data_IF_696835749891
#
_entry.id   IF_696835749891
#
_cell.length_a   1.000
_cell.length_b   1.000
_cell.length_c   1.000
_cell.angle_alpha   90.00
_cell.angle_beta   90.00
_cell.angle_gamma   90.00
#
_symmetry.space_group_name_H-M   'P 1'
#
loop_
_entity.id
_entity.type
_entity.pdbx_description
1 polymer ?
#
# COMPACT_ATOMS: atom_id res chain seq x y z
N UNK A 1 -22.30 1.70 2.54
CA UNK A 1 -22.06 0.42 1.81
C UNK A 1 -21.83 -0.72 3.22
N UNK A 2 -21.90 -2.35 2.68
CA UNK A 2 -21.03 -3.11 3.46
C UNK A 2 -19.88 -3.07 2.53
N UNK A 3 -18.99 -3.42 3.31
CA UNK A 3 -17.43 -2.90 2.86
C UNK A 3 -16.25 -4.69 3.73
N UNK A 4 -16.61 -5.44 2.83
CA UNK A 4 -15.37 -6.26 3.11
C UNK A 4 -13.81 -6.12 3.18
N UNK A 5 -12.70 -6.23 4.22
CA UNK A 5 -11.54 -5.59 3.93
C UNK A 5 -10.65 -7.06 4.23
N UNK A 6 -10.57 -7.49 2.89
CA UNK A 6 -9.67 -9.06 3.11
C UNK A 6 -8.18 -8.65 3.24
N UNK A 7 -7.28 -8.69 4.47
CA UNK A 7 -6.11 -8.48 4.83
C UNK A 7 -5.96 -7.05 5.62
N UNK A 8 -7.27 -6.68 6.70
CA UNK A 8 -7.68 -5.90 7.71
C UNK A 8 -6.40 -5.51 8.30
N UNK A 9 -4.82 -4.90 7.98
CA UNK A 9 -3.79 -4.59 8.44
C UNK A 9 -3.25 -3.62 8.68
N UNK A 10 -2.14 -3.23 8.38
CA UNK A 10 -1.80 -1.86 8.51
C UNK A 10 -2.39 -0.34 7.80
N UNK A 11 -2.78 -0.62 6.54
CA UNK A 11 -4.03 0.10 5.59
C UNK A 11 -5.30 -0.45 6.19
N UNK A 12 -5.23 -1.07 5.80
CA UNK A 12 -6.66 -2.21 6.17
C UNK A 12 -7.49 -1.78 7.93
N UNK A 13 -6.56 -1.44 8.77
CA UNK A 13 -7.28 -1.53 10.15
C UNK A 13 -7.74 0.41 9.95
N UNK A 14 -6.59 1.17 9.66
CA UNK A 14 -7.26 2.81 9.26
C UNK A 14 -8.33 2.82 8.31
N UNK A 15 -7.98 1.60 7.26
CA UNK A 15 -9.61 1.97 6.29
C UNK A 15 -11.20 1.62 7.06
N UNK A 16 -10.52 0.69 7.74
CA UNK A 16 -12.13 -0.08 8.40
C UNK A 16 -12.34 0.98 9.47
N UNK A 17 -11.52 1.60 10.19
CA UNK A 17 -11.80 2.65 10.92
C UNK A 17 -12.53 4.00 10.54
N UNK A 18 -11.91 4.53 8.94
CA UNK A 18 -12.54 5.86 8.21
C UNK A 18 -13.80 5.54 7.94
N UNK A 19 -13.71 4.01 7.58
CA UNK A 19 -15.51 3.68 7.00
C UNK A 19 -16.62 3.59 8.16
N UNK A 20 -15.68 2.88 9.22
CA UNK A 20 -16.67 3.05 10.22
C UNK A 20 -17.54 4.43 10.13
N UNK A 21 -16.23 5.17 10.77
CA UNK A 21 -16.88 6.87 10.72
C UNK A 21 -17.74 7.57 9.76
N UNK A 22 -17.57 7.06 9.09
CA UNK A 22 -18.18 7.92 7.80
C UNK A 22 -19.85 6.62 7.54
N UNK A 23 -19.94 6.07 8.66
CA UNK A 23 -21.41 5.17 8.56
C UNK A 23 -21.18 3.79 7.61
N UNK A 24 -20.27 3.26 7.92
CA UNK A 24 -20.52 2.17 6.82
C UNK A 24 -20.74 1.05 7.80
N UNK A 25 -21.01 -0.37 6.98
CA UNK A 25 -20.88 -1.64 8.09
C UNK A 25 -19.59 -2.32 7.08
N UNK A 26 -18.40 -2.59 8.29
CA UNK A 26 -17.28 -3.09 7.79
C UNK A 26 -17.13 -4.49 8.01
N UNK A 27 -16.40 -5.16 7.32
CA UNK A 27 -15.73 -6.74 8.20
C UNK A 27 -14.58 -6.84 7.82
N UNK A 28 -13.64 -6.67 8.99
CA UNK A 28 -12.31 -6.99 8.72
C UNK A 28 -11.78 -8.01 8.60
N UNK A 29 -10.90 -9.07 7.70
CA UNK A 29 -10.50 -10.20 7.70
C UNK A 29 -9.66 -10.65 8.26
N UNK A 30 -9.05 -11.85 9.15
CA UNK A 30 -7.97 -11.73 9.43
C UNK A 30 -7.67 -13.32 9.15
N UNK A 31 -6.29 -13.69 9.65
CA UNK A 31 -5.79 -15.50 9.68
C UNK A 31 -5.65 -15.75 10.89
N UNK A 32 -5.01 -14.73 12.06
CA UNK A 32 -4.70 -14.62 12.80
C UNK A 32 -5.37 -14.48 14.13
N UNK A 33 -5.95 -14.87 15.80
CA UNK A 33 -6.29 -14.22 16.43
C UNK A 33 -6.13 -12.78 17.00
N UNK A 34 -4.38 -12.66 17.14
CA UNK A 34 -3.79 -11.22 17.35
C UNK A 34 -4.88 -10.33 16.51
N UNK A 35 -4.44 -10.28 15.09
CA UNK A 35 -4.94 -9.97 13.68
C UNK A 35 -6.79 -9.55 13.79
N UNK A 36 -7.73 -10.76 14.55
CA UNK A 36 -9.06 -10.46 14.86
C UNK A 36 -9.37 -9.13 16.21
N UNK A 37 -8.28 -9.56 17.06
CA UNK A 37 -8.45 -8.80 18.24
C UNK A 37 -8.09 -7.31 17.68
N UNK A 38 -7.09 -7.17 17.06
CA UNK A 38 -6.70 -5.84 16.51
C UNK A 38 -7.66 -5.19 15.53
N UNK A 39 -8.49 -5.95 14.91
CA UNK A 39 -10.18 -5.54 14.01
C UNK A 39 -11.39 -5.19 14.53
N UNK A 40 -11.41 -5.70 15.94
CA UNK A 40 -12.43 -5.41 17.04
C UNK A 40 -12.10 -4.28 17.91
N UNK A 41 -11.11 -4.48 17.59
CA UNK A 41 -10.10 -2.98 18.61
C UNK A 41 -10.67 -1.49 17.59
N UNK A 42 -10.55 -1.60 17.03
CA UNK A 42 -10.91 -0.35 15.58
C UNK A 42 -11.97 0.47 15.80
N UNK A 43 -13.46 -0.33 16.03
CA UNK A 43 -14.64 0.59 16.84
C UNK A 43 -15.81 -0.74 16.92
N UNK A 44 -16.27 -1.03 17.83
CA UNK A 44 -17.62 -1.56 18.05
C UNK A 44 -18.28 -1.83 16.52
N UNK A 45 -18.43 -1.18 15.96
CA UNK A 45 -19.53 -1.65 14.62
C UNK A 45 -18.55 -2.45 13.75
N UNK A 46 -17.48 -2.55 14.04
CA UNK A 46 -16.46 -3.71 12.92
C UNK A 46 -16.30 -4.80 13.10
N UNK A 47 -17.03 -5.91 12.18
CA UNK A 47 -16.95 -7.06 12.58
C UNK A 47 -15.58 -7.85 12.15
N UNK A 48 -15.25 -8.50 12.80
CA UNK A 48 -14.16 -9.49 12.78
C UNK A 48 -14.14 -10.60 12.20
N UNK A 49 -13.60 -11.01 10.94
CA UNK A 49 -14.02 -12.75 10.38
C UNK A 49 -12.59 -13.51 9.97
N UNK A 50 -12.28 -14.54 10.70
CA UNK A 50 -11.04 -15.40 10.75
C UNK A 50 -10.90 -16.38 9.12
N UNK A 51 -10.23 -15.62 8.31
CA UNK A 51 -10.19 -16.79 7.25
C UNK A 51 -8.81 -16.23 6.64
N UNK A 52 -8.50 -17.02 5.65
CA UNK A 52 -7.04 -17.25 4.93
C UNK A 52 -7.74 -16.99 3.56
N UNK A 53 -7.09 -16.49 2.87
CA UNK A 53 -7.01 -16.56 1.27
C UNK A 53 -6.12 -17.18 0.36
N UNK A 54 -5.37 -18.07 1.38
CA UNK A 54 -5.03 -19.23 0.70
C UNK A 54 -5.59 -20.49 0.92
N UNK A 55 -6.51 -20.59 1.47
CA UNK A 55 -7.71 -21.37 1.78
C UNK A 55 -9.04 -21.19 1.71
N UNK A 56 -9.26 -22.04 0.42
CA UNK A 56 -10.69 -21.29 -0.40
C UNK A 56 -12.00 -21.37 0.26
N UNK A 57 -12.13 -22.84 1.14
CA UNK A 57 -12.89 -23.53 2.05
C UNK A 57 -13.14 -22.55 3.01
N UNK A 58 -11.75 -21.63 3.79
CA UNK A 58 -12.08 -20.81 4.90
C UNK A 58 -12.97 -19.24 4.35
N UNK A 59 -13.11 -18.98 3.13
CA UNK A 59 -13.65 -17.66 2.39
C UNK A 59 -14.90 -18.35 2.31
N UNK A 60 -15.74 -18.77 2.48
CA UNK A 60 -17.27 -19.14 2.54
C UNK A 60 -18.16 -18.84 4.05
N UNK A 61 -16.93 -18.17 5.07
CA UNK A 61 -17.58 -17.25 6.32
C UNK A 61 -17.50 -15.50 6.10
N UNK A 62 -16.84 -15.52 4.43
CA UNK A 62 -17.01 -14.11 4.41
C UNK A 62 -18.43 -13.53 4.62
N UNK A 63 -19.11 -12.43 4.64
CA UNK A 63 -20.48 -11.62 4.54
C UNK A 63 -20.56 -11.56 2.76
N UNK A 64 -21.99 -11.01 2.82
CA UNK A 64 -22.50 -10.64 1.85
C UNK A 64 -22.08 -8.95 1.62
N UNK A 65 -21.15 -8.27 0.69
CA UNK A 65 -20.35 -7.10 0.34
C UNK A 65 -21.00 -6.37 -0.43
N UNK A 66 -20.68 -5.08 -0.50
CA UNK A 66 -21.51 -4.33 -1.71
C UNK A 66 -19.76 -3.84 -1.99
N UNK A 67 -18.90 -3.86 -1.30
CA UNK A 67 -17.40 -3.66 -1.75
C UNK A 67 -16.56 -4.60 -1.36
N UNK A 68 -15.37 -4.58 -1.54
CA UNK A 68 -14.34 -5.65 -1.49
C UNK A 68 -12.94 -4.76 -1.70
N UNK A 69 -12.57 -4.76 -0.23
CA UNK A 69 -10.90 -4.41 -0.43
C UNK A 69 -10.23 -5.28 0.02
N UNK A 70 -8.99 -5.95 -0.95
CA UNK A 70 -8.58 -6.49 -0.46
C UNK A 70 -6.98 -5.62 -0.90
N UNK A 71 -6.24 -6.11 0.77
CA UNK A 71 -5.18 -4.78 1.21
C UNK A 71 -4.47 -6.49 2.28
N UNK A 72 -4.39 -8.24 1.22
CA UNK A 72 -3.77 -8.54 2.27
C UNK A 72 -2.18 -8.71 1.63
N UNK A 73 -1.35 -9.13 2.41
CA UNK A 73 -0.15 -9.51 2.68
C UNK A 73 0.61 -10.36 3.07
N UNK A 74 1.54 -11.13 1.89
CA UNK A 74 2.49 -11.90 2.24
C UNK A 74 3.52 -11.78 3.51
N UNK A 75 3.59 -10.58 3.70
CA UNK A 75 5.13 -10.95 4.96
C UNK A 75 6.42 -10.73 4.17
N UNK A 76 7.15 -11.50 4.80
CA UNK A 76 8.55 -11.68 4.15
C UNK A 76 8.80 -12.72 3.23
N UNK A 77 8.10 -13.14 3.12
CA UNK A 77 8.05 -15.04 2.43
C UNK A 77 8.26 -15.42 0.54
N UNK A 78 9.15 -14.28 0.25
CA UNK A 78 9.46 -14.28 -1.31
C UNK A 78 8.41 -14.32 -2.17
N UNK A 79 8.46 -14.73 -3.79
CA UNK A 79 7.61 -14.40 -4.68
C UNK A 79 6.80 -15.58 -4.54
N UNK A 80 7.11 -17.00 -3.91
CA UNK A 80 6.15 -18.15 -3.88
C UNK A 80 5.32 -17.78 -2.96
N UNK A 81 5.34 -17.24 -1.47
CA UNK A 81 4.44 -16.70 -0.63
C UNK A 81 3.56 -15.64 -1.06
N UNK A 82 4.44 -14.54 -1.93
CA UNK A 82 3.78 -13.87 -2.48
C UNK A 82 2.54 -13.91 -3.69
N UNK A 83 3.08 -15.28 -4.49
CA UNK A 83 2.18 -15.84 -5.50
C UNK A 83 0.48 -16.21 -4.69
N UNK A 84 1.27 -16.68 -3.79
CA UNK A 84 0.09 -17.81 -2.98
C UNK A 84 -1.09 -17.12 -2.61
N UNK A 85 -0.40 -15.55 -1.77
CA UNK A 85 -1.91 -14.67 -1.52
C UNK A 85 -2.04 -13.94 -2.32
N UNK A 86 -1.14 -13.04 -3.60
CA UNK A 86 -1.93 -11.71 -4.06
C UNK A 86 -2.88 -12.13 -5.48
N UNK A 87 -2.16 -13.97 -6.21
CA UNK A 87 -2.86 -14.63 -7.48
C UNK A 87 -3.69 -14.93 -6.82
N UNK A 88 -3.02 -16.14 -6.15
CA UNK A 88 -4.23 -17.37 -5.86
C UNK A 88 -5.60 -16.57 -4.67
N UNK A 89 -4.71 -16.17 -3.86
CA UNK A 89 -5.42 -15.67 -2.75
C UNK A 89 -6.90 -14.36 -3.30
N UNK A 90 -5.88 -13.56 -4.36
CA UNK A 90 -7.22 -12.82 -4.43
C UNK A 90 -8.20 -13.25 -5.69
N UNK A 91 -7.64 -14.50 -6.40
CA UNK A 91 -8.42 -15.11 -7.56
C UNK A 91 -9.73 -15.90 -6.25
N UNK A 92 -9.46 -16.41 -5.91
CA UNK A 92 -10.36 -17.61 -4.81
C UNK A 92 -11.35 -16.62 -3.59
N UNK A 93 -11.12 -14.89 -3.24
CA UNK A 93 -12.08 -14.52 -3.22
C UNK A 93 -12.76 -13.76 -4.19
N UNK A 94 -12.39 -13.88 -5.59
CA UNK A 94 -13.04 -13.47 -6.65
C UNK A 94 -14.21 -14.61 -7.05
N UNK A 95 -13.54 -15.58 -6.93
CA UNK A 95 -14.49 -16.78 -7.61
C UNK A 95 -14.97 -17.25 -5.93
N UNK A 96 -14.92 -16.84 -4.90
CA UNK A 96 -16.30 -17.40 -3.54
C UNK A 96 -17.54 -16.16 -3.71
N UNK A 97 -17.33 -14.52 -4.52
CA UNK A 97 -17.99 -14.07 -4.37
C UNK A 97 -18.86 -14.22 -6.05
N UNK A 98 -18.49 -15.02 -6.72
CA UNK A 98 -18.83 -15.11 -8.00
C UNK A 98 -19.59 -16.40 -7.97
N UNK A 99 -19.40 -17.36 -6.97
CA UNK A 99 -20.22 -18.43 -6.53
C UNK A 99 -21.71 -18.22 -6.08
N UNK A 100 -21.65 -16.90 -5.06
CA UNK A 100 -22.90 -16.75 -4.06
C UNK A 100 -23.89 -15.91 -5.76
N UNK A 101 -24.66 -16.17 -5.21
CA UNK A 101 -25.97 -15.15 -5.54
C UNK A 101 -25.62 -13.67 -5.79
N UNK A 102 -24.46 -13.08 -5.48
CA UNK A 102 -24.77 -11.62 -5.21
C UNK A 102 -23.35 -11.23 -4.64
N UNK A 103 -23.08 -11.03 -5.96
CA UNK A 103 -21.40 -10.53 -5.78
C UNK A 103 -21.94 -9.09 -5.50
N UNK A 104 -20.14 -8.93 -5.23
CA UNK A 104 -19.64 -7.32 -4.60
C UNK A 104 -20.14 -6.37 -5.68
N UNK A 105 -20.34 -5.27 -6.33
CA UNK A 105 -20.16 -4.10 -7.32
C UNK A 105 -18.78 -4.42 -7.53
N UNK A 106 -18.14 -4.29 -6.85
CA UNK A 106 -16.32 -3.64 -6.66
C UNK A 106 -15.41 -4.64 -5.81
N UNK A 107 -14.41 -4.87 -6.65
CA UNK A 107 -13.15 -5.51 -5.78
C UNK A 107 -12.14 -4.50 -6.14
N UNK A 108 -11.72 -3.56 -5.00
CA UNK A 108 -10.24 -2.81 -4.88
C UNK A 108 -9.07 -3.62 -4.76
N UNK A 109 -7.90 -3.54 -5.35
CA UNK A 109 -6.64 -4.31 -4.98
C UNK A 109 -5.83 -3.68 -4.75
N UNK A 110 -5.45 -3.61 -3.37
CA UNK A 110 -3.96 -2.80 -3.07
C UNK A 110 -2.74 -3.08 -3.41
N UNK A 111 -2.39 -2.66 -4.48
CA UNK A 111 -0.93 -3.20 -5.11
C UNK A 111 0.06 -1.79 -5.25
N UNK A 112 1.20 -1.80 -5.90
CA UNK A 112 2.09 -0.96 -5.23
C UNK A 112 2.96 -0.52 -6.63
N UNK A 113 3.27 0.65 -6.87
CA UNK A 113 4.04 1.31 -7.29
C UNK A 113 5.13 0.45 -7.59
N UNK A 114 6.15 -0.23 -6.87
CA UNK A 114 7.34 -1.63 -7.68
C UNK A 114 6.99 -2.03 -9.13
N UNK A 115 5.70 -2.07 -9.36
CA UNK A 115 5.46 -3.01 -10.99
C UNK A 115 5.83 -1.93 -11.75
N UNK A 116 6.09 -0.60 -11.95
CA UNK A 116 6.79 0.15 -12.74
C UNK A 116 8.33 -0.07 -12.98
N UNK A 117 9.04 -0.33 -11.56
CA UNK A 117 10.78 -0.65 -12.51
C UNK A 117 11.37 0.87 -12.06
N UNK A 118 12.51 0.62 -12.66
CA UNK A 118 13.29 1.89 -12.86
C UNK A 118 13.11 2.52 -13.43
N UNK A 119 12.85 4.14 -13.84
CA UNK A 119 13.10 5.02 -14.40
C UNK A 119 13.68 6.40 -14.62
N UNK A 120 15.04 5.94 -13.99
CA UNK A 120 16.28 6.68 -13.94
C UNK A 120 15.80 8.57 -13.60
N UNK A 121 14.86 8.39 -12.81
CA UNK A 121 14.24 9.54 -11.90
C UNK A 121 13.15 10.21 -12.88
N UNK A 122 12.90 9.44 -13.99
CA UNK A 122 11.43 10.19 -14.48
C UNK A 122 10.35 10.20 -14.00
N UNK A 123 9.05 10.78 -14.78
CA UNK A 123 7.31 10.76 -14.49
C UNK A 123 7.15 8.98 -14.68
N UNK A 124 6.60 8.55 -13.73
CA UNK A 124 5.37 7.88 -14.24
C UNK A 124 3.58 7.59 -13.38
N UNK A 125 3.07 7.32 -14.21
CA UNK A 125 1.83 7.60 -14.09
C UNK A 125 0.63 6.46 -14.05
N UNK A 126 -0.90 6.28 -14.46
CA UNK A 126 -1.34 5.25 -15.18
C UNK A 126 -0.63 4.61 -16.09
N UNK A 127 -0.65 5.22 -16.94
CA UNK A 127 -0.55 5.46 -18.19
C UNK A 127 1.31 4.81 -18.36
N UNK A 128 2.04 4.90 -17.67
CA UNK A 128 3.32 4.63 -18.06
C UNK A 128 3.34 2.61 -17.89
N UNK A 129 3.74 2.53 -19.34
CA UNK A 129 3.96 0.67 -19.16
C UNK A 129 4.55 0.18 -17.66
N UNK A 130 4.28 -0.68 -17.09
CA UNK A 130 4.81 -1.85 -16.22
C UNK A 130 5.90 -2.36 -16.36
N UNK A 131 7.39 -2.25 -16.20
CA UNK A 131 8.37 -3.27 -16.00
C UNK A 131 8.84 -3.56 -14.78
N UNK A 132 7.99 -4.90 -14.38
CA UNK A 132 8.34 -5.60 -13.27
C UNK A 132 9.82 -5.98 -13.34
N UNK A 133 10.78 -5.90 -12.48
CA UNK A 133 12.09 -6.33 -12.44
C UNK A 133 12.62 -7.38 -11.65
N UNK A 134 11.73 -7.76 -10.76
CA UNK A 134 11.63 -8.54 -10.03
C UNK A 134 10.60 -9.88 -9.81
N UNK A 135 10.54 -11.06 -9.42
CA UNK A 135 9.84 -11.82 -9.37
C UNK A 135 9.03 -11.78 -8.28
N UNK A 136 8.61 -11.30 -7.08
CA UNK A 136 8.00 -10.50 -6.56
C UNK A 136 6.91 -9.33 -6.96
N UNK A 137 7.24 -8.24 -8.09
CA UNK A 137 7.07 -7.21 -8.77
C UNK A 137 6.04 -8.40 -10.34
N UNK A 138 6.49 -9.03 -10.46
CA UNK A 138 5.62 -9.70 -11.75
C UNK A 138 4.50 -10.65 -10.84
N UNK A 139 4.80 -11.08 -9.91
CA UNK A 139 3.52 -11.49 -9.12
C UNK A 139 2.56 -10.58 -8.87
N UNK A 140 3.35 -9.19 -8.26
CA UNK A 140 2.10 -7.82 -8.10
C UNK A 140 1.57 -7.51 -9.52
N UNK A 141 2.42 -7.71 -11.01
CA UNK A 141 1.70 -6.85 -12.16
C UNK A 141 0.42 -8.03 -12.32
N UNK A 142 0.97 -9.75 -12.46
CA UNK A 142 -0.28 -10.33 -12.28
C UNK A 142 -1.76 -10.15 -11.51
N UNK A 143 -1.11 -10.25 -10.36
CA UNK A 143 -2.21 -10.01 -9.25
C UNK A 143 -3.51 -8.55 -10.15
N UNK A 144 -2.89 -7.95 -10.14
CA UNK A 144 -3.73 -6.26 -10.99
C UNK A 144 -4.12 -6.85 -12.72
N UNK A 145 -3.77 -8.27 -12.96
CA UNK A 145 -4.72 -8.52 -14.30
C UNK A 145 -5.68 -9.74 -13.11
N UNK A 146 -5.35 -10.38 -12.23
CA UNK A 146 -6.61 -11.11 -11.87
C UNK A 146 -7.48 -9.89 -11.21
N UNK A 147 -7.02 -9.04 -10.00
CA UNK A 147 -7.88 -8.12 -9.89
C UNK A 147 -8.89 -7.43 -10.85
N UNK A 148 -8.31 -7.22 -12.30
CA UNK A 148 -9.27 -6.80 -13.63
C UNK A 148 -10.06 -7.36 -14.09
N UNK A 149 -9.06 -8.51 -14.71
CA UNK A 149 -9.96 -9.37 -15.64
C UNK A 149 -10.69 -10.38 -15.17
N UNK A 150 -10.22 -11.17 -14.14
CA UNK A 150 -10.82 -12.26 -13.29
C UNK A 150 -12.42 -11.46 -13.03
N UNK A 151 -12.01 -10.10 -12.25
CA UNK A 151 -13.20 -9.64 -11.60
C UNK A 151 -14.44 -9.20 -12.75
N UNK A 152 -13.53 -8.74 -13.77
CA UNK A 152 -14.70 -8.32 -14.75
C UNK A 152 -15.50 -9.55 -15.49
N UNK A 153 -14.70 -10.69 -15.54
CA UNK A 153 -15.63 -12.44 -16.16
C UNK A 153 -16.39 -12.73 -15.10
N UNK A 154 -16.23 -12.36 -14.01
CA UNK A 154 -17.41 -12.72 -12.82
C UNK A 154 -18.27 -11.42 -12.38
N UNK A 155 -18.54 -10.50 -13.38
CA UNK A 155 -19.65 -9.39 -13.26
C UNK A 155 -19.13 -8.24 -12.32
N UNK A 156 -17.76 -8.18 -11.77
CA UNK A 156 -17.22 -7.37 -10.82
C UNK A 156 -16.46 -6.11 -11.21
N UNK A 157 -16.37 -4.69 -10.67
CA UNK A 157 -15.26 -4.19 -11.72
C UNK A 157 -14.42 -4.24 -10.17
N UNK A 158 -13.26 -4.36 -10.90
CA UNK A 158 -11.89 -4.35 -10.60
C UNK A 158 -10.83 -3.37 -10.62
N UNK A 159 -10.45 -2.45 -9.66
CA UNK A 159 -9.50 -1.49 -9.16
C UNK A 159 -8.56 -1.62 -8.59
N UNK A 160 -7.63 -1.17 -9.21
CA UNK A 160 -6.19 -1.11 -8.49
C UNK A 160 -5.65 0.07 -8.25
N UNK A 161 -5.28 0.15 -6.84
CA UNK A 161 -4.67 1.36 -6.59
C UNK A 161 -3.22 1.06 -6.31
N UNK A 162 -1.95 1.16 -6.93
CA UNK A 162 -0.73 1.02 -6.69
C UNK A 162 -0.27 2.20 -5.81
N UNK A 163 -0.13 1.69 -4.09
CA UNK A 163 0.75 2.45 -3.32
C UNK A 163 2.09 2.58 -3.81
N UNK A 164 2.52 3.98 -3.27
CA UNK A 164 4.05 4.94 -3.20
C UNK A 164 4.55 4.26 -2.16
N UNK A 165 5.44 4.28 -1.22
CA UNK A 165 6.19 4.33 0.42
C UNK A 165 5.36 4.12 1.28
N UNK A 166 4.42 3.48 1.67
CA UNK A 166 4.10 3.51 2.91
C UNK A 166 4.49 3.94 4.07
N UNK A 167 4.25 5.04 4.68
CA UNK A 167 4.81 5.38 5.64
C UNK A 167 3.99 6.12 6.74
N UNK A 168 4.06 6.06 8.37
CA UNK A 168 3.25 6.59 9.33
C UNK A 168 3.83 5.88 10.29
N UNK A 169 2.37 5.78 11.16
CA UNK A 169 3.15 4.98 12.92
C UNK A 169 3.12 3.91 12.83
N UNK A 170 4.51 2.98 13.34
CA UNK A 170 5.00 2.23 13.36
C UNK A 170 6.36 1.74 11.95
N UNK A 171 5.59 3.05 10.76
CA UNK A 171 6.65 2.41 9.77
C UNK A 171 7.78 4.13 9.68
N UNK A 172 7.40 4.83 10.37
CA UNK A 172 8.61 5.80 9.88
C UNK A 172 9.83 5.94 9.17
N UNK A 173 10.56 4.90 9.80
CA UNK A 173 11.88 4.17 9.70
C UNK A 173 13.16 5.75 9.45
N UNK A 174 13.02 6.77 11.05
CA UNK A 174 13.52 7.48 10.91
C UNK A 174 15.02 7.55 11.17
N UNK A 175 15.43 6.09 11.88
CA UNK A 175 17.13 5.65 11.86
C UNK A 175 17.59 5.48 10.96
N UNK A 176 16.86 4.72 9.44
CA UNK A 176 17.76 4.59 8.36
C UNK A 176 17.69 5.26 7.74
N UNK A 177 16.94 6.56 7.75
CA UNK A 177 17.90 7.97 7.00
C UNK A 177 18.40 9.01 7.93
N UNK A 178 18.70 9.31 9.17
CA UNK A 178 19.46 9.73 10.61
C UNK A 178 21.07 8.76 10.51
N UNK A 179 20.76 7.69 10.40
CA UNK A 179 22.31 6.94 10.88
C UNK A 179 22.99 6.68 9.85
N UNK A 180 22.74 6.64 8.50
CA UNK A 180 22.83 7.18 6.65
C UNK A 180 24.43 5.68 6.85
N UNK A 181 24.67 5.46 5.38
CA UNK A 181 25.03 6.77 4.84
C UNK A 181 23.74 6.35 3.65
N UNK A 182 23.23 7.55 2.71
CA UNK A 182 22.55 7.59 2.59
C UNK A 182 22.32 7.72 0.91
N UNK A 183 21.72 7.15 0.25
CA UNK A 183 22.03 7.17 -1.71
C UNK A 183 21.35 7.79 -2.10
N UNK A 184 21.39 8.60 -3.43
CA UNK A 184 20.86 9.20 -4.13
C UNK A 184 19.70 8.50 -4.97
N UNK A 185 18.63 9.31 -5.61
CA UNK A 185 17.26 8.47 -6.14
C UNK A 185 16.03 9.39 -5.03
N UNK A 186 14.86 9.16 -6.24
CA UNK A 186 13.56 9.53 -5.43
C UNK A 186 12.90 8.45 -4.44
N UNK A 187 12.05 9.12 -3.34
CA UNK A 187 11.19 8.34 -2.58
C UNK A 187 9.97 9.19 -2.59
N UNK A 188 8.92 8.41 -3.05
CA UNK A 188 7.62 8.69 -3.60
C UNK A 188 6.82 7.63 -2.29
N UNK A 189 6.07 8.56 -1.29
CA UNK A 189 5.45 8.33 -0.41
C UNK A 189 3.76 8.34 -0.49
N UNK A 190 3.27 7.87 0.59
CA UNK A 190 1.67 8.36 0.82
C UNK A 190 1.67 7.62 2.22
N UNK A 191 1.24 8.51 3.38
CA UNK A 191 1.27 8.19 4.52
C UNK A 191 -0.23 7.13 4.74
N UNK A 192 -0.33 6.53 6.03
CA UNK A 192 -1.42 5.25 6.27
C UNK A 192 -2.71 5.98 6.28
N UNK A 193 -2.60 7.42 6.87
CA UNK A 193 -4.57 7.76 6.87
C UNK A 193 -4.58 8.34 5.60
N UNK A 194 -3.75 8.66 4.55
CA UNK A 194 -4.05 9.30 3.35
C UNK A 194 -3.72 7.67 2.03
N UNK A 195 -3.56 6.53 2.34
CA UNK A 195 -3.50 5.29 1.71
C UNK A 195 -4.96 5.13 1.97
N UNK A 196 -5.23 4.80 3.54
CA UNK A 196 -6.83 4.55 3.33
C UNK A 196 -8.02 5.47 3.16
N UNK A 197 -7.74 6.57 3.09
CA UNK A 197 -8.61 7.99 2.53
C UNK A 197 -8.75 7.97 1.13
N UNK A 198 -7.43 7.07 0.80
CA UNK A 198 -7.82 6.99 -0.96
C UNK A 198 -9.09 5.86 -1.33
N UNK A 199 -9.23 4.75 -0.64
CA UNK A 199 -9.23 3.70 -0.93
C UNK A 199 -10.74 3.51 -1.14
N UNK A 200 -10.84 4.51 0.35
CA UNK A 200 -12.52 5.15 0.98
C UNK A 200 -12.97 6.12 -0.05
N UNK A 201 -12.27 7.24 -0.55
CA UNK A 201 -12.59 8.21 -1.46
C UNK A 201 -12.87 7.26 -2.62
N UNK A 202 -12.48 6.73 -3.57
CA UNK A 202 -12.70 5.37 -4.49
C UNK A 202 -13.95 5.23 -4.44
N UNK A 203 -14.33 4.64 -3.01
CA UNK A 203 -15.66 3.85 -3.13
C UNK A 203 -16.96 4.70 -3.01
N UNK A 204 -16.67 5.77 -1.88
CA UNK A 204 -17.66 6.75 -1.82
C UNK A 204 -17.93 7.79 -3.09
N UNK A 205 -17.22 8.34 -3.68
CA UNK A 205 -16.98 8.87 -4.82
C UNK A 205 -17.59 8.16 -6.05
N UNK A 206 -17.57 6.78 -6.46
CA UNK A 206 -18.06 5.45 -6.78
C UNK A 206 -16.73 5.89 -8.35
N UNK A 207 -16.06 6.22 -8.19
CA UNK A 207 -14.86 6.81 -9.26
C UNK A 207 -13.92 5.37 -9.26
N UNK A 208 -13.29 5.92 -10.40
CA UNK A 208 -12.06 4.51 -11.00
C UNK A 208 -12.15 3.44 -11.34
N UNK A 209 -13.66 3.13 -11.80
CA UNK A 209 -14.08 1.95 -12.23
C UNK A 209 -13.43 0.89 -13.28
N UNK A 210 -12.63 -0.04 -12.86
CA UNK A 210 -11.70 -0.54 -13.88
C UNK A 210 -10.44 -0.42 -14.14
N UNK A 211 -10.32 0.88 -13.28
CA UNK A 211 -8.97 1.52 -13.67
C UNK A 211 -7.86 1.07 -12.68
N UNK A 212 -6.54 1.62 -12.74
CA UNK A 212 -5.72 1.66 -12.00
C UNK A 212 -5.25 3.54 -11.34
N UNK A 213 -5.58 3.23 -9.92
CA UNK A 213 -5.28 4.75 -9.59
C UNK A 213 -3.50 4.64 -9.08
N UNK A 214 -2.91 5.74 -9.27
CA UNK A 214 -1.61 5.65 -7.99
C UNK A 214 -1.61 6.53 -6.93
N UNK A 215 -1.49 6.22 -5.62
CA UNK A 215 -1.37 6.90 -4.56
C UNK A 215 -0.26 7.13 -3.86
N UNK A 216 0.07 8.43 -4.48
CA UNK A 216 1.43 9.32 -3.86
C UNK A 216 1.30 10.83 -3.39
N UNK A 217 2.15 11.12 -2.01
CA UNK A 217 2.18 11.91 -2.15
C UNK A 217 2.37 13.18 -3.23
N UNK A 218 2.35 14.49 -3.05
CA UNK A 218 2.22 15.77 -3.72
C UNK A 218 3.37 15.75 -4.27
N UNK A 219 5.19 15.47 -3.13
CA UNK A 219 6.17 15.99 -3.30
C UNK A 219 6.96 14.41 -3.37
N UNK A 220 7.44 13.86 -4.42
CA UNK A 220 8.75 13.00 -4.83
C UNK A 220 9.31 13.69 -4.09
N UNK A 221 10.74 13.15 -3.27
CA UNK A 221 11.94 14.19 -3.03
C UNK A 221 13.02 13.09 -3.25
N UNK A 222 13.98 13.78 -3.13
CA UNK A 222 15.17 13.41 -3.46
C UNK A 222 15.84 12.83 -2.17
N UNK A 223 16.02 11.70 -1.76
CA UNK A 223 16.54 10.77 -0.56
C UNK A 223 17.87 11.49 -0.31
N UNK A 224 18.62 12.47 -0.26
CA UNK A 224 19.46 13.18 0.06
C UNK A 224 18.82 14.17 0.86
N UNK A 225 18.00 15.13 0.06
CA UNK A 225 17.44 16.07 0.17
C UNK A 225 16.13 15.63 1.82
N UNK A 226 15.49 14.61 1.33
CA UNK A 226 15.04 13.76 2.58
C UNK A 226 15.45 13.78 3.93
N UNK A 227 16.84 13.14 3.88
CA UNK A 227 17.98 12.92 4.67
C UNK A 227 17.98 14.24 5.65
N UNK A 228 18.53 15.12 5.02
CA UNK A 228 19.09 16.50 5.42
C UNK A 228 18.05 17.23 5.68
N UNK A 229 16.89 17.33 5.60
CA UNK A 229 15.19 17.83 5.99
C UNK A 229 14.81 16.86 7.16
N UNK A 230 15.39 15.78 7.39
CA UNK A 230 14.86 14.95 8.36
C UNK A 230 15.71 15.20 9.59
N UNK A 231 17.04 14.96 9.51
CA UNK A 231 18.30 15.81 10.14
C UNK A 231 18.09 16.76 10.72
N UNK A 232 17.62 17.46 10.18
CA UNK A 232 17.54 19.20 10.39
C UNK A 232 16.34 19.33 11.41
N UNK A 233 15.23 18.78 10.91
CA UNK A 233 14.02 18.71 12.09
C UNK A 233 14.22 17.75 13.34
N UNK A 234 15.24 16.79 13.40
CA UNK A 234 14.87 16.15 14.71
C UNK A 234 16.16 16.99 15.38
N UNK A 235 16.87 17.73 14.39
CA UNK A 235 18.32 18.30 15.39
C UNK A 235 19.64 17.71 16.07
N UNK A 236 19.16 16.52 14.56
CA UNK A 236 21.43 16.05 14.78
C UNK A 236 21.43 16.33 13.72
N UNK A 237 22.78 15.89 13.54
CA UNK A 237 23.81 15.78 12.26
C UNK A 237 23.21 15.46 10.61
N UNK A 238 23.83 15.83 9.88
CA UNK A 238 23.19 15.28 8.69
C UNK A 238 24.10 14.02 8.28
N UNK A 239 22.95 13.04 7.82
CA UNK A 239 23.98 11.89 7.26
C UNK A 239 24.89 11.56 6.55
N UNK A 240 25.73 11.22 6.20
CA UNK A 240 26.76 10.86 5.43
C UNK A 240 25.99 10.66 3.83
N UNK A 241 26.43 10.69 2.99
CA UNK A 241 26.18 10.79 1.26
C UNK A 241 27.23 9.79 0.85
N UNK A 242 26.44 8.47 0.25
CA UNK A 242 27.12 7.41 -0.95
C UNK A 242 26.58 7.20 -2.29
N UNK A 243 27.36 7.44 -3.29
CA UNK A 243 27.00 6.86 -4.51
C UNK A 243 26.36 5.66 -4.39
N UNK A 244 25.50 5.25 -5.73
CA UNK A 244 25.21 3.97 -5.65
C UNK A 244 25.77 2.92 -5.75
N UNK A 245 27.12 3.21 -6.85
CA UNK A 245 28.36 2.53 -7.07
C UNK A 245 29.05 2.13 -5.72
N UNK A 246 29.45 2.66 -4.77
CA UNK A 246 29.90 2.73 -3.64
C UNK A 246 29.25 2.02 -2.64
N UNK A 247 27.99 2.18 -2.87
CA UNK A 247 26.75 1.17 -1.96
C UNK A 247 26.93 -0.10 -1.91
N UNK A 248 26.96 -0.28 -3.67
CA UNK A 248 27.43 -1.98 -4.40
C UNK A 248 28.30 -2.66 -3.56
N UNK A 249 29.50 -1.67 -3.74
CA UNK A 249 30.73 -2.16 -4.02
C UNK A 249 31.18 -2.53 -2.37
N UNK A 250 30.37 -2.19 -1.28
CA UNK A 250 30.33 -2.37 -0.05
C UNK A 250 29.82 -4.10 -0.08
N UNK A 251 29.36 -4.93 -0.80
CA UNK A 251 29.09 -6.02 -0.99
C UNK A 251 27.87 -7.16 -0.21
N UNK A 252 27.31 -6.30 0.83
CA UNK A 252 26.36 -7.00 1.84
C UNK A 252 24.96 -6.83 1.25
N UNK A 253 24.80 -6.49 -0.10
CA UNK A 253 23.41 -5.81 -0.37
C UNK A 253 22.71 -7.34 -0.87
N UNK A 254 21.49 -7.94 -0.37
CA UNK A 254 20.62 -8.66 -1.59
C UNK A 254 20.91 -8.18 -2.83
N UNK A 255 20.02 -9.27 -3.58
CA UNK A 255 19.40 -8.58 -4.81
C UNK A 255 18.50 -7.44 -4.91
N UNK A 256 17.84 -7.82 -4.15
CA UNK A 256 16.14 -6.78 -3.96
C UNK A 256 17.08 -5.24 -3.68
N UNK A 257 18.15 -5.61 -1.95
CA UNK A 257 18.21 -4.51 -1.61
C UNK A 257 19.20 -3.68 -3.14
N UNK A 258 20.14 -4.05 -3.80
CA UNK A 258 20.69 -3.17 -4.98
C UNK A 258 19.98 -2.87 -6.04
N UNK A 259 18.70 -3.48 -6.06
CA UNK A 259 17.41 -2.82 -6.78
C UNK A 259 16.87 -1.84 -6.41
N UNK A 260 16.52 -1.57 -5.05
CA UNK A 260 16.35 -0.55 -4.60
C UNK A 260 16.86 0.68 -4.40
N UNK A 261 18.44 0.74 -4.19
CA UNK A 261 19.71 1.54 -4.30
C UNK A 261 19.53 2.11 -5.54
N UNK A 262 19.45 1.33 -6.97
CA UNK A 262 19.35 1.76 -8.32
C UNK A 262 17.80 2.37 -8.77
N UNK A 263 16.61 2.05 -8.72
CA UNK A 263 15.56 2.23 -8.72
C UNK A 263 15.42 3.63 -8.58
N UNK A 264 15.19 4.73 -9.62
CA UNK A 264 14.73 5.88 -9.33
C UNK A 264 13.35 6.37 -9.99
N UNK A 265 12.14 6.26 -9.56
CA UNK A 265 11.34 7.19 -10.15
C UNK A 265 10.48 7.86 -9.37
N UNK A 266 9.83 8.93 -10.00
CA UNK A 266 8.92 10.04 -9.22
C UNK A 266 7.32 9.75 -9.78
N UNK A 267 6.68 9.50 -8.68
CA UNK A 267 4.97 9.01 -9.04
C UNK A 267 3.98 10.13 -9.14
N UNK A 268 3.39 10.43 -10.33
CA UNK A 268 2.38 11.30 -10.55
C UNK A 268 0.92 10.93 -9.63
N UNK A 269 0.70 11.90 -9.22
CA UNK A 269 -0.90 11.62 -8.25
C UNK A 269 -1.94 12.04 -9.15
N UNK A 270 -1.69 12.81 -10.13
CA UNK A 270 -2.61 13.95 -11.13
C UNK A 270 -3.73 13.81 -11.16
N UNK A 271 -3.99 11.91 -11.24
CA UNK A 271 -5.09 11.40 -11.90
C UNK A 271 -6.22 11.31 -10.44
N UNK A 272 -5.57 10.99 -9.17
CA UNK A 272 -5.88 11.05 -7.96
C UNK A 272 -6.55 12.58 -7.71
N UNK A 273 -5.47 13.07 -7.40
CA UNK A 273 -5.94 14.97 -7.45
C UNK A 273 -7.20 15.20 -8.61
N UNK A 274 -7.48 14.64 -10.07
CA UNK A 274 -8.34 14.92 -10.75
C UNK A 274 -9.87 14.24 -10.58
N UNK A 275 -9.69 13.22 -9.42
CA UNK A 275 -10.79 12.68 -8.48
C UNK A 275 -11.52 13.21 -7.76
N UNK A 276 -10.57 14.17 -7.54
CA UNK A 276 -11.16 15.51 -6.28
C UNK A 276 -10.39 14.66 -5.10
N UNK A 277 -9.77 13.62 -5.01
CA UNK A 277 -8.85 13.67 -3.40
C UNK A 277 -8.23 14.13 -2.99
N UNK A 278 -8.11 14.99 -1.84
CA UNK A 278 -7.80 15.80 -0.91
C UNK A 278 -6.11 14.89 0.09
N UNK A 279 -5.47 15.35 0.28
CA UNK A 279 -4.54 14.91 0.98
C UNK A 279 -4.19 15.42 2.27
N UNK A 280 -4.72 14.81 3.53
CA UNK A 280 -4.56 15.02 5.06
C UNK A 280 -3.40 15.42 5.37
N UNK A 281 -2.00 14.50 4.48
CA UNK A 281 -0.76 14.70 4.89
C UNK A 281 -0.21 15.00 3.08
N UNK A 282 -0.24 15.78 2.55
CA UNK A 282 0.31 16.28 0.82
C UNK A 282 1.59 15.52 0.97
N UNK A 283 2.19 16.51 1.61
CA UNK A 283 3.93 16.11 1.82
C UNK A 283 4.47 15.06 3.06
N UNK A 284 5.43 14.83 2.87
CA UNK A 284 6.43 13.79 3.64
C UNK A 284 6.64 14.69 5.27
N UNK A 285 6.97 16.53 4.64
CA UNK A 285 7.09 17.48 5.70
C UNK A 285 5.27 17.50 6.77
N UNK A 286 4.66 17.18 6.35
CA UNK A 286 3.58 17.10 7.37
C UNK A 286 2.79 15.49 7.67
N UNK A 287 2.95 14.82 6.98
CA UNK A 287 3.16 13.41 7.80
C UNK A 287 4.31 13.02 8.63
N UNK A 288 5.68 13.30 8.58
CA UNK A 288 6.75 13.01 9.65
C UNK A 288 6.99 13.56 10.85
N UNK A 289 5.82 14.96 11.03
CA UNK A 289 5.39 15.89 11.86
C UNK A 289 5.69 15.28 13.37
N UNK A 290 4.59 14.09 13.41
CA UNK A 290 4.58 13.62 14.70
C UNK A 290 5.99 12.81 15.41
N UNK A 291 6.29 11.83 14.28
CA UNK A 291 7.28 11.01 14.47
C UNK A 291 8.71 12.00 15.10
N UNK A 292 9.13 13.40 13.95
CA UNK A 292 9.85 14.25 14.55
C UNK A 292 9.96 14.79 16.10
N UNK A 293 8.64 15.07 16.30
CA UNK A 293 7.96 15.33 17.80
C UNK A 293 8.71 14.12 18.83
N UNK A 294 7.97 12.86 18.92
CA UNK A 294 8.61 11.98 19.43
C UNK A 294 9.87 11.72 19.51
N UNK A 295 10.65 11.37 18.58
CA UNK A 295 12.37 11.61 18.31
C UNK A 295 13.00 12.71 18.84
N UNK A 296 12.21 13.99 18.98
CA UNK A 296 12.97 14.80 20.10
C UNK A 296 12.71 14.75 21.49
N UNK A 297 11.64 14.41 21.66
CA UNK A 297 11.11 14.33 23.25
C UNK A 297 12.12 12.78 23.63
N UNK A 298 12.04 12.13 23.34
CA UNK A 298 13.20 10.80 23.73
C UNK A 298 14.58 11.66 23.92
N UNK A 299 15.20 12.48 23.47
CA UNK A 299 16.52 12.85 23.50
C UNK A 299 16.66 14.13 24.86
N UNK A 300 15.60 14.77 24.81
CA UNK A 300 15.38 15.87 25.64
C UNK A 300 15.47 15.47 27.43
#
# INVERSE_FOLDING_TARGET
>A
MRVVVVGCGYVGLALASQLADSGHRVTGVRRSAAGLTAVEAVDETVDAVRADVTDADSLGRLPDADAVVFAASSGGGGAAAARAVYVTGLGNVVDEYRSRGSSPDRIVYASSTGVYGDHDGGWVDENTPIEPTTEKTQVLAEAERVAREQSADAGIDGTVVRFAGLYGPNRYRLRRYLDGPVTPGYLNMVHRVDAAGVIRHLLEADAAHGGVVVAADDEPVDKHAFADWLADACGVERPAKQSVAERIATGDLSSAAKRRVRGSKRCSNARLRGLGYEFVHPTFRSGYRDAVRAFRAERA
#
